data_IF_614729335585
#
_entry.id   IF_614729335585
#
_cell.length_a   1.000
_cell.length_b   1.000
_cell.length_c   1.000
_cell.angle_alpha   90.00
_cell.angle_beta   90.00
_cell.angle_gamma   90.00
#
_symmetry.space_group_name_H-M   'P 1'
#
loop_
_entity.id
_entity.type
_entity.pdbx_description
1 polymer ?
#
# COMPACT_ATOMS: atom_id res chain seq x y z
N UNK A 1 -12.47 8.53 16.73
CA UNK A 1 -12.26 7.13 16.80
C UNK A 1 -12.15 6.53 15.44
N UNK A 2 -10.83 5.57 15.42
CA UNK A 2 -10.84 4.49 13.66
C UNK A 2 -10.92 3.26 14.36
N UNK A 3 -11.75 2.93 13.15
CA UNK A 3 -12.34 0.94 13.26
C UNK A 3 -11.52 0.52 12.44
N UNK A 4 -11.06 -0.31 12.44
CA UNK A 4 -9.97 -1.53 11.86
C UNK A 4 -9.85 -2.57 12.05
N UNK A 5 -10.21 -3.64 11.18
CA UNK A 5 -10.07 -5.22 11.44
C UNK A 5 -8.76 -5.78 12.68
N UNK A 6 -7.68 -5.10 12.44
CA UNK A 6 -6.14 -5.76 13.09
C UNK A 6 -4.89 -4.22 12.60
N UNK A 7 -4.66 -4.40 13.25
CA UNK A 7 -2.95 -3.68 13.51
C UNK A 7 -2.05 -4.32 13.46
N UNK A 8 -1.20 -5.28 12.29
CA UNK A 8 -0.49 -6.03 11.76
C UNK A 8 0.62 -5.07 11.04
N UNK A 9 1.11 -5.50 9.41
CA UNK A 9 1.18 -4.94 8.79
C UNK A 9 0.97 -4.47 7.45
N UNK A 10 0.24 -4.28 7.08
CA UNK A 10 -0.54 -3.89 6.22
C UNK A 10 -0.51 -1.71 5.90
N UNK A 11 -1.25 -1.09 4.67
CA UNK A 11 -0.73 0.11 4.61
C UNK A 11 -2.29 0.35 4.80
N UNK A 12 -3.18 -0.06 4.97
CA UNK A 12 -4.29 0.65 5.98
C UNK A 12 -4.50 0.69 7.48
N UNK A 13 -3.52 -0.08 8.17
CA UNK A 13 -3.03 0.15 9.53
C UNK A 13 -2.24 0.93 9.89
N UNK A 14 -1.08 1.29 8.85
CA UNK A 14 -0.05 2.13 8.83
C UNK A 14 -0.81 3.43 8.72
N UNK A 15 -1.24 3.80 7.80
CA UNK A 15 -2.44 5.03 7.72
C UNK A 15 -3.36 5.26 8.59
N UNK A 16 -3.98 4.08 9.86
CA UNK A 16 -4.56 4.24 11.04
C UNK A 16 -3.57 5.03 12.17
N UNK A 17 -2.44 4.33 12.12
CA UNK A 17 -1.27 4.73 12.99
C UNK A 17 -0.85 6.33 12.61
N UNK A 18 -0.40 6.66 11.30
CA UNK A 18 -0.30 7.98 11.19
C UNK A 18 -1.17 9.39 11.37
N UNK A 19 -2.55 8.60 11.15
CA UNK A 19 -3.44 9.37 11.34
C UNK A 19 -3.65 9.51 12.64
N UNK A 20 -3.66 8.43 13.91
CA UNK A 20 -4.51 8.74 15.45
C UNK A 20 -3.23 9.53 16.18
N UNK A 21 -1.80 9.07 15.34
CA UNK A 21 -0.64 10.84 15.92
C UNK A 21 -1.27 11.94 15.22
N UNK A 22 -1.43 12.05 14.22
CA UNK A 22 -1.70 13.57 13.54
C UNK A 22 -2.92 13.66 14.49
N UNK A 23 -3.98 13.61 14.56
CA UNK A 23 -5.04 13.76 15.89
C UNK A 23 -4.63 14.61 17.20
N UNK A 24 -3.39 13.21 17.63
CA UNK A 24 -2.88 13.76 19.03
C UNK A 24 -1.96 14.76 18.73
N UNK A 25 -1.19 15.27 17.77
CA UNK A 25 -0.42 16.68 17.56
C UNK A 25 -1.26 17.81 17.48
N UNK A 26 -1.99 17.34 16.77
CA UNK A 26 -3.38 18.88 16.66
C UNK A 26 -4.07 18.50 18.10
N UNK A 27 -3.92 18.08 19.42
CA UNK A 27 -4.35 18.28 20.62
C UNK A 27 -5.86 17.31 20.51
N UNK A 28 -6.16 16.65 20.36
CA UNK A 28 -6.89 15.79 19.85
C UNK A 28 -6.54 14.52 20.45
N UNK A 29 -7.82 13.61 20.86
CA UNK A 29 -7.83 12.21 21.27
C UNK A 29 -7.92 11.03 20.50
N UNK A 30 -6.93 10.15 20.24
CA UNK A 30 -6.86 9.58 19.36
C UNK A 30 -7.26 8.07 19.58
N UNK A 31 -8.56 7.20 19.56
CA UNK A 31 -8.95 5.87 20.01
C UNK A 31 -8.84 5.05 18.68
N UNK A 32 -8.31 3.99 18.65
CA UNK A 32 -8.40 3.09 17.81
C UNK A 32 -8.78 1.50 18.34
N UNK A 33 -10.25 1.41 17.93
CA UNK A 33 -11.04 0.13 17.87
C UNK A 33 -10.54 -0.68 16.94
N UNK A 34 -9.73 -1.94 17.58
CA UNK A 34 -9.28 -3.38 16.65
C UNK A 34 -9.39 -4.44 17.55
N UNK A 35 -8.76 -5.69 16.58
CA UNK A 35 -8.52 -6.81 17.47
C UNK A 35 -7.57 -6.83 17.91
N UNK A 36 -6.49 -5.71 17.93
CA UNK A 36 -5.08 -6.03 18.27
C UNK A 36 -4.36 -5.98 16.82
N UNK A 37 -2.70 -6.29 17.52
CA UNK A 37 -2.01 -6.80 16.03
C UNK A 37 -0.44 -5.92 17.07
N UNK A 38 1.01 -6.24 16.04
CA UNK A 38 1.69 -5.87 16.30
C UNK A 38 2.32 -4.37 16.02
N UNK A 39 1.23 -3.68 15.43
CA UNK A 39 1.61 -2.02 15.73
C UNK A 39 0.80 -1.52 17.11
N UNK A 40 -0.05 -1.92 17.92
CA UNK A 40 -0.34 -1.76 18.60
C UNK A 40 0.69 -0.72 19.75
N UNK A 41 1.89 -1.69 20.28
CA UNK A 41 3.01 -0.94 20.94
C UNK A 41 3.09 0.63 20.25
N UNK A 42 3.28 0.62 19.28
CA UNK A 42 3.59 2.17 18.55
C UNK A 42 2.34 3.17 18.76
N UNK A 43 1.06 2.57 18.39
CA UNK A 43 -0.12 3.66 18.90
C UNK A 43 0.14 3.69 20.04
N UNK A 44 0.32 2.95 20.88
CA UNK A 44 0.46 3.81 22.37
C UNK A 44 1.37 4.20 23.06
N UNK A 45 3.03 4.27 21.98
CA UNK A 45 3.64 5.22 21.98
C UNK A 45 3.26 6.54 21.80
N UNK A 46 2.85 6.56 20.70
CA UNK A 46 2.28 8.24 19.85
C UNK A 46 1.17 8.58 20.54
N UNK A 47 1.02 7.77 21.92
CA UNK A 47 -0.01 8.59 22.47
C UNK A 47 -2.03 8.31 22.37
N UNK A 48 -2.01 7.37 21.52
CA UNK A 48 -2.97 6.34 21.07
C UNK A 48 -3.77 5.66 22.06
N UNK A 49 -5.16 5.63 22.04
CA UNK A 49 -5.46 4.43 23.16
C UNK A 49 -6.40 3.77 22.31
N UNK A 50 -5.90 2.14 22.78
CA UNK A 50 -6.25 0.81 22.30
C UNK A 50 -8.17 0.60 22.64
N UNK A 51 -8.92 0.53 21.68
CA UNK A 51 -10.12 -0.46 21.95
C UNK A 51 -10.21 -1.74 21.42
N UNK A 52 -9.75 -2.36 22.59
CA UNK A 52 -9.65 -3.69 21.74
C UNK A 52 -10.81 -4.52 21.74
N UNK A 53 -11.53 -5.00 20.46
CA UNK A 53 -12.38 -5.21 20.32
C UNK A 53 -12.70 -6.55 18.83
N UNK A 54 -13.24 -7.69 19.04
CA UNK A 54 -13.42 -8.83 17.84
C UNK A 54 -14.22 -7.97 16.34
N UNK A 55 -14.21 -6.26 16.12
CA UNK A 55 -14.16 -5.63 14.86
C UNK A 55 -14.42 -6.29 13.57
N UNK A 56 -13.43 -7.25 13.22
CA UNK A 56 -12.93 -8.01 11.98
C UNK A 56 -14.25 -9.11 11.93
N UNK A 57 -15.03 -9.43 12.83
CA UNK A 57 -15.92 -10.57 12.41
C UNK A 57 -17.16 -9.66 11.65
N UNK A 58 -17.71 -10.88 11.10
CA UNK A 58 -18.69 -10.90 9.88
C UNK A 58 -19.62 -11.60 10.86
N UNK A 59 -19.71 -12.47 11.60
CA UNK A 59 -20.77 -12.35 12.89
C UNK A 59 -22.14 -11.57 12.79
N UNK A 60 -23.02 -11.41 12.75
CA UNK A 60 -23.96 -10.32 12.88
C UNK A 60 -23.95 -10.17 14.49
N UNK A 61 -24.05 -11.55 15.17
CA UNK A 61 -24.51 -11.08 16.41
C UNK A 61 -22.70 -10.48 16.97
N UNK A 62 -22.01 -10.91 16.60
CA UNK A 62 -20.53 -10.03 17.34
C UNK A 62 -20.96 -8.80 16.45
N UNK A 63 -21.31 -8.28 15.42
CA UNK A 63 -21.15 -7.18 15.02
C UNK A 63 -22.45 -6.03 16.05
N UNK A 64 -23.12 -6.70 16.19
CA UNK A 64 -24.27 -5.96 16.93
C UNK A 64 -23.34 -5.62 18.12
N UNK A 65 -22.72 -6.74 19.29
CA UNK A 65 -21.92 -6.50 20.41
C UNK A 65 -20.98 -5.60 20.39
N UNK A 66 -20.73 -5.16 19.08
CA UNK A 66 -19.55 -4.55 18.80
C UNK A 66 -19.94 -2.96 18.72
N UNK A 67 -21.37 -3.06 17.86
CA UNK A 67 -21.80 -1.69 17.55
C UNK A 67 -22.11 -1.12 19.28
N UNK A 68 -22.77 -2.19 19.98
CA UNK A 68 -22.98 -1.67 21.49
C UNK A 68 -21.80 -1.05 22.65
N UNK A 69 -20.42 -1.78 22.27
CA UNK A 69 -19.42 -1.63 23.33
C UNK A 69 -19.10 0.35 22.35
N UNK A 70 -19.21 -0.22 21.18
CA UNK A 70 -18.58 1.29 19.96
C UNK A 70 -19.81 2.60 20.70
N UNK A 71 -21.11 2.20 21.35
CA UNK A 71 -22.18 3.18 21.70
C UNK A 71 -21.96 3.66 23.41
N UNK A 72 -21.15 2.89 23.74
CA UNK A 72 -20.82 2.95 25.16
C UNK A 72 -19.48 4.13 25.08
N UNK A 73 -18.54 3.29 24.25
CA UNK A 73 -17.20 4.57 23.92
C UNK A 73 -17.52 5.90 23.58
N UNK A 74 -18.48 5.79 22.25
CA UNK A 74 -18.62 7.00 22.00
C UNK A 74 -19.12 7.88 23.16
N UNK A 75 -19.37 7.42 23.81
CA UNK A 75 -20.52 8.34 25.23
C UNK A 75 -19.83 8.77 26.02
N UNK A 76 -19.21 7.36 26.96
CA UNK A 76 -18.27 8.06 27.64
C UNK A 76 -16.84 8.97 27.62
N UNK A 77 -16.17 8.86 26.28
CA UNK A 77 -14.99 9.04 25.82
C UNK A 77 -15.72 10.38 24.97
N UNK A 78 -16.91 10.85 24.93
CA UNK A 78 -17.60 11.88 23.59
C UNK A 78 -16.82 12.16 22.92
N UNK A 79 -16.69 11.26 21.91
CA UNK A 79 -16.12 10.75 21.13
C UNK A 79 -16.85 11.44 19.46
N UNK A 80 -16.01 12.45 19.07
CA UNK A 80 -16.43 13.49 18.03
C UNK A 80 -17.14 13.03 16.68
N UNK A 81 -16.03 11.89 16.45
CA UNK A 81 -16.19 11.74 14.73
C UNK A 81 -15.36 10.15 15.14
N UNK A 82 -16.09 9.31 13.98
CA UNK A 82 -15.79 7.68 13.92
C UNK A 82 -15.70 7.76 12.23
N UNK A 83 -14.19 6.98 12.01
CA UNK A 83 -14.05 6.66 10.82
C UNK A 83 -13.53 5.33 11.06
N UNK A 84 -14.47 4.16 10.07
CA UNK A 84 -13.83 2.84 9.88
C UNK A 84 -13.09 2.95 8.22
N UNK A 85 -12.14 1.90 8.86
CA UNK A 85 -11.02 1.42 7.72
C UNK A 85 -10.76 0.44 6.98
N UNK A 86 -12.48 -0.29 7.08
CA UNK A 86 -12.66 -1.71 6.26
C UNK A 86 -14.09 -2.14 6.56
N UNK A 87 -14.38 -2.89 5.54
CA UNK A 87 -16.13 -3.13 5.37
C UNK A 87 -16.63 -3.88 6.05
N UNK A 88 -15.94 -4.94 6.93
CA UNK A 88 -16.48 -5.20 8.19
C UNK A 88 -16.75 -4.60 9.59
N UNK A 89 -15.53 -4.00 9.68
CA UNK A 89 -15.65 -2.92 10.96
C UNK A 89 -16.71 -1.98 10.75
N UNK A 90 -17.19 -1.51 9.38
CA UNK A 90 -17.85 -0.15 9.09
C UNK A 90 -18.95 -0.38 9.32
N UNK A 91 -19.90 -1.58 9.63
CA UNK A 91 -20.88 -2.09 10.17
C UNK A 91 -21.40 -1.75 11.52
N UNK A 92 -20.49 -2.31 12.20
CA UNK A 92 -20.42 -1.94 13.57
C UNK A 92 -20.28 -0.44 14.17
N UNK A 93 -19.55 0.00 13.36
CA UNK A 93 -19.14 2.15 13.19
C UNK A 93 -20.36 2.47 12.82
N UNK A 94 -21.28 2.05 11.77
CA UNK A 94 -21.75 2.95 11.09
C UNK A 94 -23.01 3.17 12.29
N UNK A 95 -23.35 1.71 12.72
CA UNK A 95 -24.39 1.58 13.88
C UNK A 95 -24.22 2.53 14.66
N UNK A 96 -23.13 2.12 15.57
CA UNK A 96 -23.08 3.22 16.47
C UNK A 96 -23.13 4.57 16.69
N UNK A 97 -22.45 4.60 15.00
CA UNK A 97 -22.19 6.02 14.45
C UNK A 97 -23.95 7.04 14.61
N UNK A 98 -24.81 6.20 14.18
CA UNK A 98 -26.33 6.52 13.69
C UNK A 98 -27.04 6.23 15.05
N UNK A 99 -26.80 5.98 15.92
CA UNK A 99 -27.65 5.67 17.64
C UNK A 99 -26.66 6.67 18.22
N UNK A 100 -25.53 7.06 18.29
CA UNK A 100 -24.95 8.26 18.97
C UNK A 100 -25.14 9.64 18.09
N UNK A 101 -25.52 9.60 16.99
CA UNK A 101 -25.78 11.02 15.98
C UNK A 101 -24.19 11.48 15.69
N UNK A 102 -22.98 10.41 15.74
CA UNK A 102 -21.54 11.05 15.56
C UNK A 102 -21.46 11.25 14.25
N UNK A 103 -20.83 11.91 13.17
CA UNK A 103 -20.29 11.97 12.41
C UNK A 103 -19.67 10.08 12.17
N UNK A 104 -19.67 9.73 10.48
CA UNK A 104 -19.30 8.70 10.42
C UNK A 104 -18.70 8.96 8.73
N UNK A 105 -17.24 9.03 8.86
CA UNK A 105 -16.40 8.93 7.95
C UNK A 105 -15.94 7.17 7.66
N UNK A 106 -15.62 7.08 6.21
CA UNK A 106 -14.87 5.80 5.95
C UNK A 106 -13.94 5.62 4.90
N UNK A 107 -13.10 5.32 4.78
CA UNK A 107 -11.59 5.00 3.72
C UNK A 107 -11.76 4.02 3.18
N UNK A 108 -11.79 3.86 1.84
CA UNK A 108 -11.98 3.08 0.81
C UNK A 108 -10.26 2.70 0.35
N UNK A 109 -9.54 1.89 0.72
CA UNK A 109 -8.13 1.20 0.78
C UNK A 109 -8.17 0.49 -0.50
N UNK A 110 -9.37 -0.07 -1.17
CA UNK A 110 -9.28 -0.77 -2.34
C UNK A 110 -10.08 -1.19 -3.14
N UNK A 111 -10.03 -1.21 -4.29
CA UNK A 111 -11.55 -1.64 -4.96
C UNK A 111 -12.12 -3.03 -4.86
N UNK A 112 -13.92 -3.08 -4.61
CA UNK A 112 -14.09 -4.11 -4.18
C UNK A 112 -14.74 -4.66 -4.89
N UNK A 113 -14.51 -5.45 -5.75
CA UNK A 113 -15.76 -5.97 -6.59
C UNK A 113 -16.68 -6.65 -6.67
N UNK A 114 -17.61 -6.39 -6.61
CA UNK A 114 -19.14 -7.17 -6.51
C UNK A 114 -19.64 -8.06 -7.42
N UNK A 115 -19.68 -9.29 -7.03
CA UNK A 115 -20.20 -9.95 -8.45
C UNK A 115 -22.20 -10.37 -7.84
N UNK A 116 -22.34 -9.97 -6.99
CA UNK A 116 -23.73 -10.15 -6.86
C UNK A 116 -24.29 -8.78 -6.10
N UNK A 117 -25.67 -9.07 -5.99
CA UNK A 117 -26.26 -7.94 -5.23
C UNK A 117 -26.20 -7.83 -3.78
N UNK A 118 -25.91 -8.92 -3.88
CA UNK A 118 -25.87 -9.01 -1.64
C UNK A 118 -24.20 -8.59 -1.51
N UNK A 119 -23.26 -8.94 -2.07
CA UNK A 119 -21.77 -7.93 -2.42
C UNK A 119 -21.94 -6.51 -2.15
N UNK A 120 -22.72 -6.51 -3.58
CA UNK A 120 -22.22 -4.94 -3.67
C UNK A 120 -23.41 -4.18 -2.29
N UNK A 121 -24.26 -4.86 -1.77
CA UNK A 121 -24.66 -4.22 -1.09
C UNK A 121 -23.91 -3.83 0.45
N UNK A 122 -23.20 -4.97 0.55
CA UNK A 122 -22.49 -5.13 1.80
C UNK A 122 -21.33 -4.26 1.34
N UNK A 123 -20.74 -4.38 0.31
CA UNK A 123 -19.48 -3.14 -0.06
C UNK A 123 -20.07 -1.83 0.10
N UNK A 124 -21.27 -1.61 -0.13
CA UNK A 124 -21.92 0.01 -0.02
C UNK A 124 -22.18 0.26 1.45
N UNK A 125 -21.77 -0.46 2.61
CA UNK A 125 -21.84 -0.01 3.76
C UNK A 125 -20.54 1.36 4.14
N UNK A 126 -19.74 1.29 3.21
CA UNK A 126 -18.70 2.00 2.96
C UNK A 126 -19.07 3.64 2.54
N UNK A 127 -20.18 3.58 2.11
CA UNK A 127 -20.66 4.80 1.66
C UNK A 127 -21.81 5.38 2.01
N UNK A 128 -22.07 5.06 3.78
CA UNK A 128 -23.63 5.39 3.83
C UNK A 128 -23.33 6.01 5.13
N UNK A 129 -21.82 6.94 5.00
CA UNK A 129 -21.49 7.92 5.90
C UNK A 129 -21.67 9.47 5.80
N UNK A 130 -21.17 10.26 6.19
CA UNK A 130 -21.19 11.77 5.83
C UNK A 130 -20.04 11.96 4.71
N UNK A 131 -18.58 11.38 5.00
CA UNK A 131 -18.10 11.35 4.08
C UNK A 131 -16.96 9.87 3.76
N UNK A 132 -16.92 9.41 2.43
CA UNK A 132 -15.60 8.80 2.06
C UNK A 132 -14.55 9.44 1.53
N UNK A 133 -13.18 8.98 2.06
CA UNK A 133 -11.87 9.06 1.55
C UNK A 133 -11.64 8.11 0.44
N UNK A 134 -11.37 8.28 -0.48
CA UNK A 134 -10.50 7.31 -1.42
C UNK A 134 -9.38 7.39 -1.41
N UNK A 135 -8.51 6.06 -1.56
CA UNK A 135 -6.93 6.52 -1.86
C UNK A 135 -6.43 7.08 -2.77
N UNK A 136 -6.80 7.46 -4.25
CA UNK A 136 -6.22 7.97 -5.19
C UNK A 136 -7.72 8.08 -5.96
N UNK A 137 -7.58 8.89 -6.90
CA UNK A 137 -8.52 9.46 -7.88
C UNK A 137 -9.27 8.05 -8.48
N UNK A 138 -8.27 7.07 -8.99
CA UNK A 138 -8.92 5.79 -9.39
C UNK A 138 -9.77 5.39 -8.51
N UNK A 139 -9.50 5.15 -7.37
CA UNK A 139 -10.55 4.41 -6.17
C UNK A 139 -11.37 5.12 -6.37
N UNK A 140 -11.52 6.73 -6.35
CA UNK A 140 -12.60 7.53 -5.93
C UNK A 140 -13.86 7.12 -7.05
N UNK A 141 -13.06 6.81 -8.42
CA UNK A 141 -14.20 7.35 -9.67
C UNK A 141 -14.70 5.85 -9.77
N UNK A 142 -13.89 4.69 -9.09
CA UNK A 142 -14.47 3.30 -8.66
C UNK A 142 -15.87 3.80 -8.45
N UNK A 143 -15.54 4.24 -6.59
CA UNK A 143 -16.66 4.49 -5.61
C UNK A 143 -18.08 5.07 -6.44
N UNK A 144 -17.88 6.14 -7.28
CA UNK A 144 -18.69 6.94 -7.71
C UNK A 144 -19.41 6.21 -8.91
N UNK A 145 -18.43 5.30 -9.33
CA UNK A 145 -19.14 4.20 -10.70
C UNK A 145 -19.88 2.75 -10.16
N UNK A 146 -19.59 2.41 -9.37
CA UNK A 146 -20.43 1.20 -8.38
C UNK A 146 -21.32 1.22 -7.63
N UNK A 147 -21.22 2.43 -7.14
CA UNK A 147 -22.21 3.17 -6.20
C UNK A 147 -23.41 3.92 -6.27
N UNK A 148 -23.55 4.96 -7.61
CA UNK A 148 -23.73 6.08 -7.77
C UNK A 148 -23.58 7.13 -6.64
N UNK A 149 -22.83 7.44 -5.65
CA UNK A 149 -22.64 8.17 -4.54
C UNK A 149 -22.39 9.60 -5.56
N UNK A 150 -22.57 10.65 -4.38
CA UNK A 150 -22.87 11.67 -4.85
C UNK A 150 -21.49 12.35 -4.38
N UNK A 151 -21.23 13.47 -5.93
CA UNK A 151 -19.35 13.55 -5.75
C UNK A 151 -19.07 14.04 -4.88
N UNK A 152 -20.45 15.49 -3.64
CA UNK A 152 -19.48 16.18 -2.94
C UNK A 152 -19.22 15.04 -1.40
N UNK A 153 -19.80 13.86 -1.66
CA UNK A 153 -19.80 12.90 -0.26
C UNK A 153 -18.36 12.19 -0.33
N UNK A 154 -17.76 12.41 -1.60
CA UNK A 154 -16.33 11.33 -1.70
C UNK A 154 -15.36 12.78 -1.73
N UNK A 155 -13.98 12.36 -1.48
CA UNK A 155 -12.46 13.15 -1.08
C UNK A 155 -11.66 11.83 -1.99
N UNK A 156 -10.75 12.63 -2.61
CA UNK A 156 -9.48 11.83 -3.25
C UNK A 156 -8.09 12.32 -2.08
N UNK A 157 -7.88 11.75 -1.12
CA UNK A 157 -6.47 11.63 -0.49
C UNK A 157 -5.65 10.81 -0.88
N UNK A 158 -4.84 10.84 -1.24
CA UNK A 158 -3.77 9.95 -1.67
C UNK A 158 -2.74 9.74 -0.42
N UNK A 159 -2.40 8.04 -0.02
CA UNK A 159 -1.39 7.80 0.83
C UNK A 159 0.13 8.82 0.69
N UNK A 160 0.03 9.13 1.99
CA UNK A 160 1.43 9.04 2.41
C UNK A 160 2.71 7.94 2.31
N UNK A 161 3.92 8.55 2.22
CA UNK A 161 5.41 7.86 1.83
C UNK A 161 5.90 8.38 3.06
N UNK A 162 6.23 7.62 4.25
CA UNK A 162 7.25 8.35 5.51
C UNK A 162 8.80 8.68 4.77
N UNK A 163 8.93 10.28 4.72
CA UNK A 163 10.10 10.45 4.02
C UNK A 163 11.40 10.65 4.69
N UNK A 164 11.04 10.41 6.19
CA UNK A 164 12.38 10.11 7.29
C UNK A 164 12.50 8.72 7.21
N UNK A 165 11.24 7.89 6.73
CA UNK A 165 11.96 6.42 6.51
C UNK A 165 12.59 5.92 5.41
N UNK A 166 11.92 6.93 4.37
CA UNK A 166 12.12 6.84 2.93
C UNK A 166 13.40 7.84 2.69
N UNK A 167 14.43 7.44 3.06
CA UNK A 167 15.22 8.51 2.57
C UNK A 167 16.67 8.29 2.57
N UNK A 168 17.16 8.11 1.33
CA UNK A 168 18.14 8.09 0.74
C UNK A 168 19.46 8.27 1.45
N UNK A 169 19.28 9.63 2.22
CA UNK A 169 20.92 9.94 2.86
C UNK A 169 20.58 9.66 4.46
N UNK A 170 19.65 8.66 4.78
CA UNK A 170 19.55 8.36 6.15
C UNK A 170 19.43 7.20 6.30
N UNK A 171 20.17 6.24 5.19
CA UNK A 171 20.53 4.75 5.30
C UNK A 171 21.91 4.80 4.77
N UNK A 172 22.75 4.18 6.00
CA UNK A 172 24.32 4.20 5.91
C UNK A 172 24.54 3.01 5.23
N UNK A 173 25.96 3.25 4.30
CA UNK A 173 26.11 1.98 3.49
C UNK A 173 26.72 0.85 3.60
N UNK A 174 26.68 0.55 5.03
CA UNK A 174 26.54 -0.82 6.19
C UNK A 174 25.29 -1.74 5.67
N UNK A 175 24.10 -1.01 6.06
CA UNK A 175 23.02 -1.61 6.03
C UNK A 175 22.73 -2.22 4.60
N UNK A 176 22.84 -1.01 3.37
CA UNK A 176 22.88 -1.56 2.16
C UNK A 176 24.23 -3.14 1.84
N UNK A 177 24.81 -3.01 2.49
CA UNK A 177 25.85 -3.75 2.17
C UNK A 177 25.50 -4.99 3.42
N UNK A 178 25.31 -4.78 4.33
CA UNK A 178 25.13 -6.03 5.00
C UNK A 178 23.73 -7.43 4.42
N UNK A 179 22.95 -5.97 3.75
CA UNK A 179 22.13 -6.87 2.77
C UNK A 179 22.33 -7.72 2.08
N UNK A 180 23.06 -6.76 1.04
CA UNK A 180 23.51 -7.42 -0.37
C UNK A 180 24.47 -8.70 0.20
N UNK A 181 25.07 -8.72 1.36
CA UNK A 181 25.80 -10.00 1.63
C UNK A 181 24.54 -11.31 2.12
N UNK A 182 23.29 -10.94 2.90
CA UNK A 182 22.32 -11.73 3.30
C UNK A 182 21.91 -12.40 2.31
N UNK A 183 21.72 -11.53 1.17
CA UNK A 183 21.04 -12.17 -0.17
C UNK A 183 22.06 -12.77 -1.13
N UNK A 184 23.23 -13.48 -0.96
CA UNK A 184 24.15 -13.52 -1.69
C UNK A 184 24.30 -13.06 -2.84
N UNK A 185 24.72 -11.81 -2.79
CA UNK A 185 25.08 -10.99 -3.95
C UNK A 185 26.39 -10.85 -3.88
N UNK A 186 27.16 -11.03 -4.93
CA UNK A 186 28.27 -10.87 -4.89
C UNK A 186 28.88 -9.20 -5.02
N UNK A 187 30.29 -8.66 -4.44
CA UNK A 187 30.34 -7.59 -4.30
C UNK A 187 30.50 -6.80 -5.48
N UNK A 188 31.07 -7.89 -6.37
CA UNK A 188 31.91 -7.21 -7.62
C UNK A 188 30.70 -7.60 -9.02
N UNK A 189 29.44 -8.10 -8.28
CA UNK A 189 27.99 -8.10 -9.26
C UNK A 189 27.57 -6.49 -9.80
N UNK A 190 28.05 -6.58 -10.74
CA UNK A 190 27.55 -5.44 -12.10
C UNK A 190 26.27 -5.41 -12.70
N UNK A 191 25.77 -6.78 -12.52
CA UNK A 191 24.13 -6.52 -13.15
C UNK A 191 23.46 -5.31 -12.63
N UNK A 192 22.40 -5.74 -13.37
CA UNK A 192 21.18 -4.59 -13.34
C UNK A 192 20.45 -5.25 -12.10
N UNK A 193 20.34 -4.54 -10.95
CA UNK A 193 19.58 -5.15 -10.31
C UNK A 193 18.16 -4.57 -9.82
N UNK A 194 17.41 -5.48 -10.49
CA UNK A 194 15.86 -5.08 -10.05
C UNK A 194 14.77 -5.70 -9.06
N UNK A 195 14.28 -5.36 -7.93
CA UNK A 195 13.35 -5.44 -6.92
C UNK A 195 11.86 -5.25 -7.10
N UNK A 196 11.45 -6.44 -6.87
CA UNK A 196 9.43 -6.73 -6.95
C UNK A 196 9.75 -6.88 -5.33
N UNK A 197 9.19 -5.94 -5.17
CA UNK A 197 8.54 -5.87 -3.23
C UNK A 197 7.29 -6.39 -3.14
N UNK A 198 7.23 -7.59 -2.06
CA UNK A 198 5.44 -7.55 -1.95
C UNK A 198 5.40 -9.07 -1.83
N UNK A 199 4.59 -9.50 -1.29
CA UNK A 199 3.95 -10.65 -0.51
C UNK A 199 3.91 -11.55 -2.31
N UNK A 200 4.06 -12.78 -1.72
CA UNK A 200 4.55 -14.01 -2.73
C UNK A 200 3.07 -14.13 -3.06
N UNK A 201 2.44 -14.01 -3.95
CA UNK A 201 0.62 -14.02 -4.39
C UNK A 201 0.61 -13.93 -5.59
N UNK A 202 -0.12 -14.69 -6.63
CA UNK A 202 -0.46 -14.25 -7.84
C UNK A 202 -0.94 -12.84 -8.83
N UNK A 203 -1.27 -12.12 -8.04
CA UNK A 203 -1.70 -10.78 -8.40
C UNK A 203 -0.33 -10.28 -8.18
N UNK A 204 0.52 -10.35 -7.77
CA UNK A 204 1.82 -9.24 -7.77
C UNK A 204 2.66 -9.69 -9.27
N UNK A 205 2.24 -10.59 -9.64
CA UNK A 205 2.74 -11.05 -10.91
C UNK A 205 4.18 -11.32 -11.09
N UNK A 206 4.81 -12.02 -10.13
CA UNK A 206 5.70 -12.63 -10.12
C UNK A 206 6.54 -13.66 -11.49
N UNK A 207 5.50 -14.64 -11.89
CA UNK A 207 5.38 -15.35 -12.77
C UNK A 207 5.48 -14.07 -14.47
N UNK A 208 5.03 -13.19 -14.35
CA UNK A 208 5.25 -12.78 -15.47
C UNK A 208 6.36 -12.20 -15.61
N UNK A 209 7.32 -11.88 -14.85
CA UNK A 209 8.65 -11.34 -14.70
C UNK A 209 9.30 -12.71 -15.06
N UNK A 210 9.28 -13.57 -14.47
CA UNK A 210 10.21 -14.83 -14.64
C UNK A 210 9.81 -15.05 -15.87
N UNK A 211 8.75 -15.31 -17.01
CA UNK A 211 8.58 -14.78 -18.42
C UNK A 211 9.31 -14.31 -19.21
N UNK A 212 9.04 -12.89 -18.49
CA UNK A 212 9.89 -11.63 -19.21
C UNK A 212 11.99 -12.03 -19.00
N UNK A 213 12.03 -12.21 -17.88
CA UNK A 213 13.36 -12.74 -17.45
C UNK A 213 13.77 -13.92 -18.86
N UNK A 214 12.91 -14.92 -18.91
CA UNK A 214 13.27 -15.87 -19.60
C UNK A 214 13.10 -15.50 -21.33
N UNK A 215 12.37 -14.84 -21.51
CA UNK A 215 12.55 -14.21 -23.10
C UNK A 215 13.85 -13.03 -23.05
N UNK A 216 14.31 -12.54 -22.06
CA UNK A 216 15.61 -11.88 -22.13
C UNK A 216 17.03 -12.28 -22.03
N UNK A 217 16.76 -13.09 -21.84
CA UNK A 217 17.84 -14.85 -21.90
C UNK A 217 18.22 -15.10 -22.94
N UNK A 218 16.78 -15.84 -23.20
CA UNK A 218 16.65 -15.67 -25.00
C UNK A 218 17.42 -15.27 -25.85
N UNK A 219 17.08 -13.73 -25.76
CA UNK A 219 17.68 -12.87 -26.52
C UNK A 219 19.35 -12.59 -26.31
N UNK A 220 19.76 -13.48 -25.33
CA UNK A 220 21.42 -13.55 -25.20
C UNK A 220 21.60 -11.87 -24.07
N UNK A 221 20.53 -12.01 -23.63
CA UNK A 221 20.47 -10.24 -22.22
C UNK A 221 20.76 -11.62 -20.61
N UNK A 222 22.40 -11.49 -20.04
CA UNK A 222 22.90 -11.33 -18.82
C UNK A 222 23.13 -10.94 -17.94
N UNK A 223 22.91 -9.94 -18.20
CA UNK A 223 23.53 -8.32 -17.32
C UNK A 223 21.89 -8.15 -16.45
N UNK A 224 21.36 -8.78 -15.59
CA UNK A 224 20.33 -8.37 -15.48
C UNK A 224 20.62 -9.53 -14.03
N UNK A 225 19.81 -9.12 -12.45
CA UNK A 225 19.43 -9.92 -11.52
C UNK A 225 18.17 -9.52 -11.18
N UNK A 226 17.34 -10.02 -10.74
CA UNK A 226 16.03 -9.81 -10.18
C UNK A 226 15.76 -10.42 -9.03
N UNK A 227 15.27 -9.61 -7.91
CA UNK A 227 15.09 -9.74 -6.27
C UNK A 227 13.95 -10.11 -5.98
N UNK A 228 13.25 -11.22 -5.89
CA UNK A 228 11.80 -10.76 -5.05
C UNK A 228 11.82 -11.26 -3.44
N UNK A 229 11.80 -9.85 -2.98
CA UNK A 229 11.68 -9.66 -1.47
C UNK A 229 10.14 -9.87 -1.17
N UNK A 230 9.57 -10.52 -0.05
CA UNK A 230 8.60 -11.14 0.07
C UNK A 230 8.39 -12.25 1.09
N UNK A 231 7.08 -12.57 1.90
CA UNK A 231 7.49 -13.53 2.21
C UNK A 231 5.75 -14.50 1.61
N UNK A 232 5.32 -15.35 1.40
CA UNK A 232 4.23 -16.30 1.62
C UNK A 232 2.86 -16.43 2.61
N UNK A 233 3.30 -15.81 3.65
CA UNK A 233 2.30 -15.37 4.71
C UNK A 233 1.64 -17.32 4.99
N UNK A 234 2.70 -17.98 5.05
CA UNK A 234 2.22 -19.37 4.94
C UNK A 234 1.19 -20.02 4.19
N UNK A 235 1.48 -19.32 2.67
CA UNK A 235 0.99 -20.41 1.77
C UNK A 235 2.17 -20.81 1.11
N UNK A 236 2.45 -22.05 1.63
CA UNK A 236 4.00 -22.15 1.04
C UNK A 236 3.87 -22.84 -1.04
N UNK A 237 2.90 -23.31 -1.39
CA UNK A 237 2.52 -23.68 -2.94
C UNK A 237 3.00 -22.70 -3.72
N UNK A 238 2.78 -21.44 -3.67
CA UNK A 238 3.35 -20.35 -4.41
C UNK A 238 4.60 -20.42 -4.88
N UNK A 239 5.13 -19.87 -2.93
CA UNK A 239 6.54 -19.92 -3.55
C UNK A 239 7.19 -21.33 -4.05
N UNK A 240 6.81 -22.52 -4.06
CA UNK A 240 7.65 -23.48 -4.60
C UNK A 240 6.98 -23.83 -5.91
N UNK A 241 5.93 -23.09 -6.63
CA UNK A 241 5.68 -23.22 -8.14
C UNK A 241 6.65 -21.95 -8.88
N UNK A 242 7.13 -20.68 -7.75
CA UNK A 242 8.08 -19.71 -8.05
C UNK A 242 9.21 -20.24 -8.75
N UNK A 243 9.31 -21.22 -7.30
CA UNK A 243 10.92 -21.91 -7.29
C UNK A 243 11.58 -22.87 -8.66
N UNK A 244 9.77 -23.28 -9.24
CA UNK A 244 9.91 -24.56 -10.19
C UNK A 244 10.02 -23.60 -11.50
N UNK A 245 8.58 -22.58 -11.44
CA UNK A 245 9.32 -21.51 -12.56
C UNK A 245 10.65 -21.09 -13.23
N UNK A 246 11.26 -20.96 -12.09
CA UNK A 246 12.65 -20.11 -12.10
C UNK A 246 13.67 -21.33 -12.82
N UNK A 247 13.36 -22.81 -12.16
CA UNK A 247 14.39 -23.57 -12.57
C UNK A 247 14.00 -23.94 -14.27
N UNK A 248 13.02 -23.90 -14.16
CA UNK A 248 12.52 -24.86 -15.48
C UNK A 248 12.49 -23.48 -16.38
N UNK A 249 12.76 -22.56 -16.37
CA UNK A 249 13.26 -20.98 -17.48
C UNK A 249 15.03 -21.19 -17.35
N UNK A 250 15.50 -22.05 -16.54
CA UNK A 250 17.00 -22.01 -16.37
C UNK A 250 17.33 -20.62 -15.52
N UNK A 251 16.80 -19.73 -14.55
CA UNK A 251 17.27 -18.46 -14.27
C UNK A 251 17.66 -18.39 -13.32
N UNK A 252 18.26 -19.28 -12.82
CA UNK A 252 18.76 -19.48 -11.09
C UNK A 252 19.55 -18.57 -10.42
N UNK A 253 20.95 -18.17 -11.60
CA UNK A 253 21.43 -17.36 -11.20
C UNK A 253 21.23 -15.55 -11.86
N UNK A 254 19.78 -15.94 -12.28
CA UNK A 254 19.47 -14.13 -12.37
C UNK A 254 18.24 -14.00 -11.71
N UNK A 255 17.61 -14.87 -11.10
CA UNK A 255 16.51 -14.63 -9.87
C UNK A 255 16.32 -15.11 -9.16
N UNK A 256 16.10 -14.85 -7.92
CA UNK A 256 16.51 -14.91 -6.30
C UNK A 256 15.06 -14.33 -5.66
N UNK A 257 14.49 -15.33 -4.69
CA UNK A 257 13.71 -15.49 -3.82
C UNK A 257 14.45 -14.89 -2.58
N UNK A 258 14.26 -13.94 -2.13
CA UNK A 258 15.62 -13.04 -1.23
C UNK A 258 14.15 -13.27 0.19
N UNK A 259 13.35 -13.70 0.41
CA UNK A 259 11.98 -13.74 1.72
C UNK A 259 12.05 -12.65 1.94
N UNK A 260 11.38 -12.23 3.62
CA UNK A 260 11.14 -11.52 3.69
C UNK A 260 12.10 -9.91 4.31
N UNK A 261 11.83 -9.20 3.96
CA UNK A 261 12.75 -8.08 4.09
C UNK A 261 12.20 -6.99 4.92
N UNK A 262 12.54 -6.43 6.64
CA UNK A 262 12.10 -5.42 6.69
C UNK A 262 12.81 -3.97 6.53
N UNK A 263 13.94 -4.03 5.96
CA UNK A 263 14.90 -2.55 5.75
C UNK A 263 14.56 -2.60 4.32
N UNK A 264 13.27 -2.22 3.69
CA UNK A 264 12.87 -1.36 2.28
C UNK A 264 13.45 -0.72 1.86
N UNK A 265 13.87 0.42 3.30
CA UNK A 265 14.72 1.57 2.89
C UNK A 265 16.46 1.13 1.92
N UNK A 266 16.89 0.20 3.17
CA UNK A 266 18.13 -0.42 2.28
C UNK A 266 17.43 -1.68 0.80
N UNK A 267 17.20 -2.01 1.05
CA UNK A 267 16.60 -3.13 -0.46
C UNK A 267 16.43 -2.01 -1.44
N UNK A 268 15.93 -0.89 -1.68
CA UNK A 268 15.46 -0.11 -2.60
C UNK A 268 16.76 0.65 -2.91
N UNK A 269 17.81 0.69 -2.57
CA UNK A 269 19.14 1.39 -2.68
C UNK A 269 20.01 0.22 -2.87
N UNK A 270 19.93 -1.09 -2.47
CA UNK A 270 21.23 -1.99 -2.93
C UNK A 270 20.17 -2.33 -4.78
N UNK A 271 18.99 -1.56 -5.18
CA UNK A 271 18.57 -2.01 -6.35
C UNK A 271 18.69 -1.07 -7.28
N UNK A 272 18.28 -1.14 -8.89
CA UNK A 272 18.53 -0.17 -9.56
C UNK A 272 17.58 0.68 -9.97
N UNK A 273 16.03 -0.68 -10.20
CA UNK A 273 14.78 -0.44 -10.85
C UNK A 273 14.04 -1.17 -9.70
N UNK A 274 12.78 -0.66 -9.50
CA UNK A 274 11.58 -1.35 -8.65
C UNK A 274 10.59 -1.70 -10.11
N UNK A 275 10.18 -3.15 -9.61
CA UNK A 275 9.17 -3.34 -10.12
C UNK A 275 8.12 -4.03 -9.67
N UNK A 276 6.43 -3.10 -10.49
CA UNK A 276 5.59 -3.38 -9.88
C UNK A 276 4.40 -4.19 -10.76
N UNK A 277 4.32 -5.06 -11.29
CA UNK A 277 3.69 -6.40 -12.27
C UNK A 277 2.47 -6.41 -11.72
N UNK A 278 1.95 -5.84 -11.33
CA UNK A 278 0.44 -6.27 -10.50
C UNK A 278 0.02 -7.07 -11.64
N UNK A 279 -1.12 -7.62 -11.74
CA UNK A 279 -2.02 -8.33 -12.47
C UNK A 279 -3.35 -7.97 -12.15
N UNK A 280 -3.54 -7.08 -11.20
CA UNK A 280 -4.84 -6.52 -10.67
C UNK A 280 -4.56 -5.06 -10.52
N UNK A 281 -5.41 -4.33 -10.51
CA UNK A 281 -5.36 -2.73 -10.10
C UNK A 281 -5.06 -2.54 -8.64
N UNK A 282 -3.67 -2.23 -8.80
CA UNK A 282 -3.62 -1.08 -7.53
C UNK A 282 -4.73 -0.47 -7.03
N UNK A 283 -4.73 0.37 -5.72
CA UNK A 283 -5.57 0.83 -5.33
C UNK A 283 -4.57 2.33 -5.29
N UNK A 284 -3.81 2.40 -4.99
CA UNK A 284 -2.38 3.55 -5.14
C UNK A 284 -1.15 3.68 -5.64
N UNK A 285 -0.74 1.93 -4.92
CA UNK A 285 0.98 1.58 -5.53
C UNK A 285 1.65 1.99 -4.20
N UNK A 286 2.01 1.65 -3.46
CA UNK A 286 2.69 2.25 -2.47
C UNK A 286 4.09 2.07 -2.80
N UNK A 287 4.08 0.21 -3.32
CA UNK A 287 5.30 -0.19 -3.99
C UNK A 287 6.11 0.61 -5.22
N UNK A 288 5.34 1.25 -5.78
CA UNK A 288 5.89 2.56 -6.74
C UNK A 288 6.18 3.77 -6.20
N UNK A 289 5.61 4.47 -5.38
CA UNK A 289 6.02 5.64 -4.36
C UNK A 289 6.89 5.42 -3.59
N UNK A 290 7.11 4.44 -2.84
CA UNK A 290 8.29 4.19 -1.86
C UNK A 290 10.04 4.07 -2.21
N UNK A 291 9.99 2.88 -3.44
CA UNK A 291 11.45 3.20 -4.40
C UNK A 291 11.54 4.59 -5.13
N UNK A 292 10.30 5.48 -5.43
CA UNK A 292 11.26 6.78 -5.55
C UNK A 292 11.33 7.61 -5.21
N UNK A 293 10.52 7.45 -3.73
CA UNK A 293 11.06 8.46 -2.58
C UNK A 293 12.43 8.30 -1.95
N UNK A 294 13.02 7.12 -2.48
CA UNK A 294 14.62 6.56 -2.75
C UNK A 294 15.58 6.89 -4.18
N UNK A 295 14.93 7.43 -4.54
CA UNK A 295 15.36 8.23 -6.05
C UNK A 295 15.76 6.99 -6.90
N UNK A 296 14.55 5.46 -6.94
CA UNK A 296 14.76 4.68 -7.60
C UNK A 296 13.91 4.75 -8.51
N UNK A 297 14.36 4.61 -10.07
CA UNK A 297 12.98 3.96 -11.08
C UNK A 297 12.09 3.00 -11.55
N UNK A 298 11.09 2.98 -11.66
CA UNK A 298 10.02 2.21 -11.65
C UNK A 298 9.83 1.54 -12.93
N UNK A 299 9.33 0.40 -12.73
CA UNK A 299 8.50 0.15 -13.84
C UNK A 299 7.07 -0.56 -13.50
N UNK A 300 6.32 -0.35 -13.65
CA UNK A 300 4.50 -0.86 -13.33
C UNK A 300 4.18 -0.65 -14.18
N UNK A 301 2.70 -1.81 -13.82
CA UNK A 301 1.52 -1.95 -14.58
C UNK A 301 0.89 -0.87 -14.85
N UNK A 302 0.44 -0.74 -15.96
CA UNK A 302 -0.35 0.30 -16.17
C UNK A 302 -1.82 -0.18 -16.08
N UNK A 303 -1.97 0.29 -15.00
CA UNK A 303 -3.74 -0.13 -14.52
C UNK A 303 -4.01 0.15 -13.24
N UNK A 304 -5.08 1.09 -12.52
CA UNK A 304 -4.88 1.29 -11.19
C UNK A 304 -4.57 2.30 -10.83
N UNK A 305 -4.15 2.68 -9.49
CA UNK A 305 -3.90 3.87 -8.85
C UNK A 305 -2.41 4.19 -9.59
N UNK A 306 -1.53 3.06 -10.12
CA UNK A 306 -0.18 3.68 -10.25
C UNK A 306 0.30 4.27 -11.45
N UNK A 307 -1.05 4.57 -12.54
CA UNK A 307 -0.95 5.67 -13.61
C UNK A 307 -0.97 7.15 -12.74
N UNK A 308 -1.11 7.09 -11.47
CA UNK A 308 -1.45 8.57 -10.84
C UNK A 308 0.25 7.98 -10.27
N UNK A 309 0.42 7.45 -9.74
CA UNK A 309 2.45 7.96 -9.07
C UNK A 309 3.16 7.48 -9.85
N UNK A 310 2.98 6.84 -11.14
CA UNK A 310 4.26 6.77 -12.08
C UNK A 310 3.94 7.12 -13.34
N UNK A 311 4.94 8.78 -13.67
CA UNK A 311 4.65 9.28 -14.86
C UNK A 311 5.40 8.75 -15.93
N UNK A 312 5.21 7.93 -17.28
CA UNK A 312 5.79 7.35 -18.05
C UNK A 312 6.46 8.37 -18.56
N UNK A 313 7.78 7.25 -19.00
CA UNK A 313 9.06 8.03 -19.24
C UNK A 313 9.67 9.13 -18.85
N UNK A 314 8.91 9.48 -17.33
CA UNK A 314 9.34 11.03 -16.40
C UNK A 314 10.19 10.34 -15.24
N UNK A 315 8.90 9.41 -14.70
CA UNK A 315 9.46 8.69 -13.40
C UNK A 315 10.41 7.05 -13.36
N UNK A 316 9.79 6.75 -14.22
CA UNK A 316 9.19 5.10 -14.79
C UNK A 316 8.77 4.87 -15.88
N UNK A 317 8.69 3.93 -15.95
CA UNK A 317 7.88 3.16 -17.14
C UNK A 317 6.38 2.42 -16.44
N UNK A 318 5.37 3.01 -17.54
CA UNK A 318 3.87 2.09 -17.74
C UNK A 318 3.88 1.08 -18.44
N UNK A 319 3.61 -0.68 -17.89
CA UNK A 319 3.63 -2.10 -19.15
C UNK A 319 2.62 -2.25 -18.75
N UNK A 320 1.89 -2.98 -19.92
CA UNK A 320 0.52 -3.45 -19.81
C UNK A 320 0.67 -5.14 -18.55
N UNK A 321 -0.43 -4.69 -17.99
CA UNK A 321 -0.20 -5.75 -16.82
C UNK A 321 -0.44 -6.82 -17.50
N UNK A 322 0.83 -8.20 -17.14
CA UNK A 322 0.62 -9.47 -17.24
C UNK A 322 1.13 -9.67 -18.69
N UNK A 323 1.81 -9.51 -19.50
CA UNK A 323 2.03 -9.35 -20.89
C UNK A 323 3.85 -9.52 -20.64
N UNK A 324 4.53 -10.36 -20.45
CA UNK A 324 5.90 -10.69 -20.66
C UNK A 324 6.80 -10.18 -21.29
N UNK A 325 6.20 -9.96 -22.90
CA UNK A 325 6.90 -9.35 -24.04
C UNK A 325 7.44 -7.98 -23.49
N UNK A 326 5.88 -7.04 -23.50
CA UNK A 326 6.23 -6.35 -22.96
C UNK A 326 6.91 -5.48 -21.72
N UNK A 327 7.31 -6.33 -20.57
CA UNK A 327 7.74 -6.25 -19.57
C UNK A 327 9.25 -6.57 -19.66
N UNK A 328 9.79 -7.40 -20.61
CA UNK A 328 11.20 -8.03 -20.71
C UNK A 328 11.78 -6.62 -22.21
N UNK A 329 10.86 -5.85 -22.35
CA UNK A 329 11.20 -4.65 -23.49
C UNK A 329 11.73 -3.79 -22.52
N UNK A 330 10.37 -3.44 -21.55
CA UNK A 330 10.77 -2.16 -20.59
C UNK A 330 12.39 -2.32 -19.71
N UNK A 331 12.72 -4.01 -19.58
CA UNK A 331 13.46 -4.26 -18.32
C UNK A 331 14.71 -3.88 -19.09
N UNK A 332 14.63 -4.45 -20.13
CA UNK A 332 15.73 -4.17 -21.14
C UNK A 332 16.12 -2.56 -21.64
N UNK A 333 14.95 -2.01 -22.22
CA UNK A 333 15.07 -0.79 -21.87
C UNK A 333 15.76 -0.04 -20.95
N UNK A 334 15.46 -0.35 -19.82
CA UNK A 334 15.96 0.16 -17.80
C UNK A 334 17.40 -0.09 -17.81
N UNK A 335 18.07 -1.43 -18.98
CA UNK A 335 18.97 -1.61 -18.43
C UNK A 335 20.00 -0.60 -19.19
N UNK A 336 19.96 -1.09 -20.75
CA UNK A 336 20.18 0.01 -22.23
C UNK A 336 20.36 1.45 -21.58
N UNK A 337 19.36 2.06 -21.15
CA UNK A 337 19.55 3.27 -20.99
C UNK A 337 20.84 4.02 -19.81
N UNK A 338 21.27 2.77 -18.92
CA UNK A 338 22.39 3.07 -18.05
C UNK A 338 22.16 3.85 -16.64
N UNK A 339 23.28 3.44 -15.91
CA UNK A 339 23.18 4.18 -14.87
C UNK A 339 22.49 5.14 -14.22
N UNK A 340 23.26 6.15 -14.90
CA UNK A 340 23.16 7.64 -14.89
C UNK A 340 21.90 8.40 -15.13
N UNK A 341 20.96 8.22 -16.45
CA UNK A 341 20.14 7.91 -16.71
C UNK A 341 19.40 7.59 -15.76
N UNK A 342 18.89 6.21 -15.17
CA UNK A 342 18.20 5.84 -14.65
C UNK A 342 17.75 6.46 -13.39
N UNK A 343 19.49 7.14 -12.28
CA UNK A 343 19.26 8.00 -11.30
C UNK A 343 18.50 9.17 -12.09
N UNK A 344 19.00 9.83 -12.88
CA UNK A 344 18.17 11.14 -13.20
C UNK A 344 16.82 10.63 -13.34
N UNK A 345 16.02 9.90 -14.04
CA UNK A 345 14.78 9.35 -14.10
C UNK A 345 13.98 9.52 -12.35
N UNK A 346 14.81 8.56 -11.58
CA UNK A 346 14.67 7.99 -9.79
C UNK A 346 14.68 9.51 -9.44
N UNK A 347 15.39 10.35 -9.47
CA UNK A 347 15.59 11.69 -9.18
C UNK A 347 13.94 12.43 -9.68
N UNK A 348 13.76 12.92 -10.60
CA UNK A 348 12.32 13.04 -10.87
C UNK A 348 11.35 12.06 -9.54
N UNK A 349 11.38 11.31 -9.97
CA UNK A 349 10.82 10.23 -8.95
C UNK A 349 10.13 10.78 -7.84
N UNK A 350 11.49 10.83 -7.32
CA UNK A 350 11.78 11.00 -6.03
C UNK A 350 11.35 13.16 -5.70
N UNK A 351 11.61 13.69 -6.10
CA UNK A 351 11.00 15.08 -6.20
C UNK A 351 9.65 14.87 -6.52
N UNK A 352 8.71 14.16 -7.28
CA UNK A 352 7.61 14.33 -7.33
C UNK A 352 6.34 13.66 -5.85
N UNK A 353 6.72 12.76 -5.79
CA UNK A 353 7.03 11.62 -4.28
C UNK A 353 6.81 12.81 -2.67
N UNK A 354 7.92 13.55 -3.38
CA UNK A 354 8.20 14.91 -1.76
C UNK A 354 7.46 15.60 -2.28
N UNK A 355 6.94 16.41 -3.22
CA UNK A 355 5.96 17.37 -3.64
C UNK A 355 4.52 16.46 -3.45
N UNK A 356 3.87 15.30 -3.41
CA UNK A 356 2.60 15.00 -3.56
C UNK A 356 2.23 13.71 -3.17
N UNK A 357 3.16 13.29 -1.77
CA UNK A 357 3.22 11.56 -1.13
C UNK A 357 3.25 11.60 -0.34
N UNK A 358 3.46 13.02 0.79
CA UNK A 358 4.08 13.01 1.69
C UNK A 358 3.14 12.54 3.20
N UNK A 359 3.24 11.52 3.94
CA UNK A 359 2.69 11.22 4.86
C UNK A 359 1.41 12.35 5.82
N UNK A 360 2.45 13.72 6.27
CA UNK A 360 2.08 14.70 6.72
C UNK A 360 1.16 15.22 5.95
N UNK A 361 1.51 15.48 4.59
CA UNK A 361 0.28 16.21 3.74
C UNK A 361 -1.07 15.21 3.68
N UNK A 362 -0.91 14.32 3.72
CA UNK A 362 -2.04 12.81 3.88
C UNK A 362 -2.74 13.50 4.89
N UNK A 363 -1.76 13.22 6.16
CA UNK A 363 -2.44 13.62 7.39
C UNK A 363 -3.44 14.75 7.53
N UNK A 364 -2.83 15.80 6.95
CA UNK A 364 -3.45 16.95 7.25
C UNK A 364 -4.98 17.08 6.37
N UNK A 365 -4.50 16.79 5.23
CA UNK A 365 -5.89 16.52 3.96
C UNK A 365 -6.81 15.83 4.92
N UNK A 366 -6.51 14.71 5.83
CA UNK A 366 -7.36 14.12 6.25
C UNK A 366 -7.85 14.38 7.73
N UNK A 367 -7.40 15.58 8.17
CA UNK A 367 -7.87 16.16 9.18
C UNK A 367 -8.83 17.42 9.01
N UNK A 368 -7.94 18.13 7.97
CA UNK A 368 -9.28 18.89 7.22
C UNK A 368 -10.63 18.53 6.85
N UNK A 369 -10.62 16.96 6.55
CA UNK A 369 -11.75 16.31 6.26
C UNK A 369 -12.68 16.33 7.44
N UNK A 370 -11.85 15.81 8.47
CA UNK A 370 -12.44 16.27 9.81
C UNK A 370 -13.45 16.85 10.13
N UNK A 371 -12.72 18.35 9.90
CA UNK A 371 -12.83 19.74 10.52
C UNK A 371 -14.09 19.77 9.57
N UNK A 372 -14.20 20.04 8.39
CA UNK A 372 -15.11 20.27 7.55
C UNK A 372 -16.30 19.44 8.00
N UNK A 373 -16.51 18.10 8.21
CA UNK A 373 -17.66 17.29 8.65
C UNK A 373 -17.97 18.60 10.46
N UNK A 374 -17.39 17.95 10.99
CA UNK A 374 -17.58 18.58 12.49
C UNK A 374 -18.10 19.94 12.74
N UNK A 375 -17.50 21.10 11.49
CA UNK A 375 -18.55 22.46 11.64
C UNK A 375 -19.57 22.42 10.78
N UNK A 376 -19.63 21.23 9.49
CA UNK A 376 -20.79 21.61 9.02
C UNK A 376 -22.21 21.08 10.39
N UNK A 377 -22.20 20.35 11.22
CA UNK A 377 -22.51 19.82 12.51
C UNK A 377 -23.08 20.94 13.69
N UNK A 378 -21.85 21.52 14.04
CA UNK A 378 -22.11 22.78 14.61
C UNK A 378 -22.90 23.74 15.00
#
# INVERSE_FOLDING_TARGET
MQVVPELETGGAEQTTIDVARAVIEAGGRAFVATRGGRMVARLEADGGRLAQMPVQSKNPLVMLGNASRLVDLIRREKVSLVHARSRAPAFSALWAAQATRTPFVATYHGVYKANSALKRWYNAVMTRGDLVIANSDYTRDHVLAEHGLDPAKIVSIPRGVDLDRFNPGWVPPLRTEALREAWGIAADDRRTRFLLAGRLTRIKGHLTIIEAAAQMKAASRHDFLILFAGDDQGRTDYGAELTAAIAAAGLQDAVKIVGHCDDMPAAYLLCDVALLPTTVPESFGRAAVEPQAMGRTVIASNHGGTVETVVDGTTGWLVPPGDPAAWAEAMTRAIDLGAAARLRMGESGMSRTRQLYRVDAMCAATLGAYERILEARA
#
